data_IF_244596460203
#
_entry.id   IF_244596460203
#
_cell.length_a   1.000
_cell.length_b   1.000
_cell.length_c   1.000
_cell.angle_alpha   90.00
_cell.angle_beta   90.00
_cell.angle_gamma   90.00
#
_symmetry.space_group_name_H-M   'P 1'
#
loop_
_entity.id
_entity.type
_entity.pdbx_description
1 polymer ?
#
# COMPACT_ATOMS: atom_id res chain seq x y z
N UNK A 1 16.40 -22.27 15.05
CA UNK A 1 15.27 -21.70 13.88
C UNK A 1 15.36 -23.02 12.45
N UNK A 2 13.66 -23.37 12.47
CA UNK A 2 13.86 -24.17 11.30
C UNK A 2 14.50 -24.08 9.88
N UNK A 3 14.65 -25.15 9.32
CA UNK A 3 15.77 -25.12 7.99
C UNK A 3 14.98 -24.40 7.24
N UNK A 4 13.43 -24.86 7.27
CA UNK A 4 12.40 -24.72 6.11
C UNK A 4 12.26 -23.24 6.76
N UNK A 5 12.53 -22.50 7.20
CA UNK A 5 12.08 -21.02 8.16
C UNK A 5 13.27 -20.03 7.44
N UNK A 6 14.82 -21.07 7.36
CA UNK A 6 15.80 -20.03 6.96
C UNK A 6 15.87 -20.03 5.32
N UNK A 7 15.43 -21.09 4.83
CA UNK A 7 14.66 -21.45 3.00
C UNK A 7 13.72 -20.28 2.91
N UNK A 8 12.65 -19.92 3.61
CA UNK A 8 11.73 -18.87 3.17
C UNK A 8 12.01 -17.70 3.25
N UNK A 9 12.87 -17.12 4.67
CA UNK A 9 13.19 -15.87 4.38
C UNK A 9 14.30 -15.64 3.72
N UNK A 10 15.70 -16.41 3.32
CA UNK A 10 16.48 -16.71 1.81
C UNK A 10 15.49 -16.37 0.38
N UNK A 11 14.55 -17.01 0.57
CA UNK A 11 13.56 -17.39 -0.84
C UNK A 11 13.07 -15.94 -0.89
N UNK A 12 12.57 -14.85 -0.27
CA UNK A 12 11.73 -13.49 0.36
C UNK A 12 12.83 -12.69 0.15
N UNK A 13 14.11 -12.88 0.26
CA UNK A 13 15.23 -11.93 0.01
C UNK A 13 15.58 -11.91 -1.37
N UNK A 14 15.60 -13.15 -2.01
CA UNK A 14 16.04 -13.54 -3.47
C UNK A 14 14.64 -12.32 -4.17
N UNK A 15 13.61 -12.66 -3.87
CA UNK A 15 12.48 -12.39 -4.39
C UNK A 15 12.18 -10.49 -4.51
N UNK A 16 12.29 -10.15 -3.34
CA UNK A 16 12.53 -8.73 -3.00
C UNK A 16 13.95 -7.93 -3.78
N UNK A 17 15.12 -8.84 -3.83
CA UNK A 17 16.76 -8.12 -4.41
C UNK A 17 16.75 -8.13 -5.86
N UNK A 18 16.25 -9.40 -6.48
CA UNK A 18 16.40 -9.99 -7.76
C UNK A 18 15.45 -10.05 -8.76
N UNK A 19 14.26 -9.72 -8.18
CA UNK A 19 12.74 -9.68 -9.03
C UNK A 19 11.75 -8.53 -8.25
N UNK A 20 12.34 -7.66 -7.45
CA UNK A 20 11.51 -6.15 -7.02
C UNK A 20 9.82 -6.07 -6.57
N UNK A 21 10.41 -7.93 -5.55
CA UNK A 21 8.80 -8.06 -4.95
C UNK A 21 8.28 -8.46 -5.50
N UNK A 22 8.09 -8.49 -7.30
CA UNK A 22 7.43 -9.38 -7.56
C UNK A 22 7.29 -11.27 -8.01
N UNK A 23 6.42 -11.68 -7.08
CA UNK A 23 6.10 -13.19 -6.74
C UNK A 23 6.03 -13.74 -8.30
N UNK A 24 5.41 -12.78 -9.21
CA UNK A 24 5.18 -14.13 -10.51
C UNK A 24 5.98 -13.84 -11.03
N UNK A 25 7.05 -13.12 -10.83
CA UNK A 25 8.46 -13.27 -11.86
C UNK A 25 9.58 -14.11 -11.70
N UNK A 26 9.47 -14.01 -9.89
CA UNK A 26 9.73 -15.38 -9.71
C UNK A 26 9.65 -16.69 -9.77
N UNK A 27 8.08 -16.85 -9.75
CA UNK A 27 7.39 -17.62 -10.25
C UNK A 27 7.76 -18.33 -11.60
N UNK A 28 7.85 -17.77 -12.47
CA UNK A 28 8.40 -17.89 -14.22
C UNK A 28 9.85 -18.17 -13.98
N UNK A 29 10.52 -17.52 -13.39
CA UNK A 29 12.36 -17.84 -13.56
C UNK A 29 11.95 -19.56 -12.77
N UNK A 30 11.23 -19.82 -11.81
CA UNK A 30 11.79 -21.27 -11.37
C UNK A 30 10.60 -22.26 -11.56
N UNK A 31 9.99 -22.23 -12.63
CA UNK A 31 9.03 -22.79 -13.53
C UNK A 31 7.89 -22.82 -12.62
N UNK A 32 7.52 -22.56 -11.89
CA UNK A 32 6.37 -22.86 -10.44
C UNK A 32 5.05 -21.81 -10.96
N UNK A 33 4.13 -22.29 -10.60
CA UNK A 33 2.98 -21.56 -10.44
C UNK A 33 2.97 -20.35 -9.42
N UNK A 34 2.55 -19.10 -9.66
CA UNK A 34 2.75 -18.05 -8.85
C UNK A 34 2.01 -18.38 -7.41
N UNK A 35 0.86 -19.22 -7.66
CA UNK A 35 -0.08 -19.64 -6.27
C UNK A 35 1.28 -20.70 -5.13
N UNK A 36 1.60 -21.22 -5.70
CA UNK A 36 2.62 -22.34 -4.80
C UNK A 36 3.45 -21.24 -4.05
N UNK A 37 4.45 -20.59 -5.17
CA UNK A 37 5.26 -19.43 -4.49
C UNK A 37 4.50 -18.46 -3.80
N UNK A 38 3.21 -18.03 -3.57
CA UNK A 38 2.51 -17.59 -2.43
C UNK A 38 2.54 -17.49 -1.65
N UNK A 39 1.66 -18.99 -1.27
CA UNK A 39 1.69 -20.13 -0.60
C UNK A 39 2.56 -19.99 0.65
N UNK A 40 4.07 -20.83 -0.03
CA UNK A 40 5.48 -20.71 0.50
C UNK A 40 6.12 -19.56 1.42
N UNK A 41 5.34 -17.80 0.81
CA UNK A 41 5.87 -16.62 1.17
C UNK A 41 4.27 -16.00 2.20
N UNK A 42 3.92 -16.67 2.22
CA UNK A 42 2.28 -16.19 2.80
C UNK A 42 2.86 -15.66 4.13
N UNK A 43 2.33 -14.68 4.82
CA UNK A 43 2.43 -13.84 5.88
C UNK A 43 1.16 -14.29 6.63
N UNK A 44 0.08 -14.62 6.13
CA UNK A 44 -1.07 -14.47 6.73
C UNK A 44 -1.98 -15.45 7.39
N UNK A 45 -1.09 -16.82 7.00
CA UNK A 45 -1.03 -18.05 7.51
C UNK A 45 -0.15 -18.24 8.85
N UNK A 46 -0.92 -19.02 9.86
CA UNK A 46 0.00 -19.05 11.06
C UNK A 46 1.43 -19.95 10.79
N UNK A 47 2.46 -19.83 11.04
CA UNK A 47 3.58 -20.48 11.23
C UNK A 47 3.15 -21.76 10.95
N UNK A 48 2.98 -22.85 11.23
CA UNK A 48 2.29 -24.28 11.63
C UNK A 48 1.89 -24.47 10.58
N UNK A 49 0.78 -23.88 9.57
CA UNK A 49 -0.24 -24.22 8.18
C UNK A 49 0.14 -23.98 7.18
N UNK A 50 1.60 -23.06 7.41
CA UNK A 50 2.43 -22.17 5.75
C UNK A 50 3.24 -23.91 5.35
N UNK A 51 3.11 -23.42 4.02
CA UNK A 51 3.71 -24.49 3.10
C UNK A 51 4.95 -24.66 3.08
N UNK A 52 5.90 -25.78 3.46
CA UNK A 52 7.30 -25.47 4.06
C UNK A 52 8.19 -25.76 2.42
N UNK A 53 9.36 -25.12 2.43
CA UNK A 53 10.11 -25.33 1.30
C UNK A 53 10.99 -26.47 1.45
N UNK A 54 10.50 -27.28 1.38
CA UNK A 54 11.59 -29.26 1.40
C UNK A 54 12.79 -29.02 0.57
N UNK A 55 13.62 -30.10 0.77
CA UNK A 55 15.03 -30.76 0.22
C UNK A 55 15.06 -30.19 -1.47
N UNK A 56 13.58 -30.97 -2.33
CA UNK A 56 13.99 -30.52 -3.68
C UNK A 56 13.93 -29.01 -4.18
N UNK A 57 12.88 -28.59 -3.69
CA UNK A 57 12.32 -27.52 -3.46
C UNK A 57 13.66 -26.37 -3.60
N UNK A 58 14.62 -26.32 -2.12
CA UNK A 58 15.39 -25.50 -2.19
C UNK A 58 16.69 -25.77 -3.32
N UNK A 59 16.91 -27.13 -3.72
CA UNK A 59 17.79 -26.95 -4.82
C UNK A 59 17.48 -26.64 -6.22
N UNK A 60 16.23 -27.05 -6.68
CA UNK A 60 15.20 -26.27 -7.79
C UNK A 60 15.84 -24.93 -7.70
N UNK A 61 15.33 -23.98 -6.86
CA UNK A 61 15.42 -22.73 -6.42
C UNK A 61 17.19 -22.54 -6.62
N UNK A 62 18.40 -22.99 -5.83
CA UNK A 62 19.71 -22.82 -6.36
C UNK A 62 20.01 -23.13 -7.03
N UNK A 63 19.60 -24.04 -8.06
CA UNK A 63 19.77 -24.00 -9.52
C UNK A 63 19.78 -23.09 -10.53
N UNK A 64 18.30 -22.99 -10.42
CA UNK A 64 17.41 -21.80 -11.21
C UNK A 64 17.81 -20.71 -11.07
N UNK A 65 17.83 -20.18 -9.78
CA UNK A 65 18.53 -18.68 -9.60
C UNK A 65 20.78 -19.08 -9.79
N UNK A 66 20.84 -20.06 -9.90
CA UNK A 66 22.84 -19.56 -10.30
C UNK A 66 23.47 -19.47 -8.80
N UNK A 67 22.65 -20.23 -7.94
CA UNK A 67 23.42 -20.07 -6.54
C UNK A 67 24.08 -21.29 -6.12
N UNK A 68 24.95 -20.66 -5.58
CA UNK A 68 25.73 -22.02 -4.63
C UNK A 68 25.11 -23.20 -4.36
N UNK A 69 25.51 -24.58 -4.01
CA UNK A 69 24.58 -25.29 -2.98
C UNK A 69 24.26 -24.98 -1.46
N UNK A 70 23.50 -25.17 -1.05
CA UNK A 70 23.37 -25.07 0.08
C UNK A 70 23.26 -23.13 0.42
N UNK A 71 23.34 -22.44 -0.64
CA UNK A 71 22.67 -21.05 -0.23
C UNK A 71 21.12 -20.78 0.56
N UNK A 72 20.35 -21.42 0.19
CA UNK A 72 19.43 -21.34 0.99
C UNK A 72 19.32 -22.23 1.94
N UNK A 73 20.12 -22.51 2.67
CA UNK A 73 20.08 -22.82 3.90
C UNK A 73 21.21 -22.54 4.83
N UNK A 74 21.47 -21.52 4.16
CA UNK A 74 22.51 -20.98 5.33
C UNK A 74 22.00 -19.84 5.65
N UNK A 75 21.90 -19.20 6.82
CA UNK A 75 21.63 -17.80 7.36
C UNK A 75 22.14 -16.60 6.60
N UNK A 76 23.63 -16.77 5.86
CA UNK A 76 24.40 -15.72 5.20
C UNK A 76 24.41 -15.39 4.02
N UNK A 77 22.97 -15.65 3.65
CA UNK A 77 22.56 -14.74 2.25
C UNK A 77 22.58 -13.42 2.45
N UNK A 78 22.87 -12.53 3.45
CA UNK A 78 22.53 -11.39 3.90
C UNK A 78 23.81 -10.93 4.43
N UNK A 79 25.34 -11.46 4.18
CA UNK A 79 26.29 -11.01 4.37
C UNK A 79 26.99 -10.36 2.91
N UNK A 80 26.55 -9.14 2.74
CA UNK A 80 27.21 -8.61 1.69
C UNK A 80 28.74 -9.07 0.83
N UNK A 81 28.01 -9.32 -0.71
CA UNK A 81 29.45 -9.66 -1.20
C UNK A 81 30.31 -8.13 -1.64
N UNK A 82 31.51 -8.49 -0.89
CA UNK A 82 32.57 -7.35 -1.05
C UNK A 82 33.36 -8.20 -2.21
N UNK A 83 33.86 -8.21 -3.45
CA UNK A 83 35.13 -8.57 -4.14
C UNK A 83 35.60 -7.67 -4.29
N UNK A 84 37.01 -7.03 -3.65
CA UNK A 84 38.03 -6.91 -3.68
C UNK A 84 38.86 -6.30 -4.36
N UNK A 85 39.78 -5.42 -4.00
CA UNK A 85 41.23 -5.06 -4.33
C UNK A 85 41.59 -4.02 -3.17
N UNK A 86 42.50 -4.66 -2.38
CA UNK A 86 44.01 -3.64 -2.38
C UNK A 86 43.97 -2.96 -0.61
N UNK A 87 45.39 -3.31 -0.10
CA UNK A 87 46.03 -2.32 0.76
C UNK A 87 45.43 -2.31 1.88
N UNK A 88 46.18 -2.81 2.84
CA UNK A 88 46.20 -2.81 4.43
C UNK A 88 46.45 -1.97 5.12
N UNK A 89 46.12 -0.94 6.44
CA UNK A 89 46.94 -0.49 7.44
C UNK A 89 46.34 -1.20 8.67
N UNK A 90 47.08 -1.52 9.61
CA UNK A 90 46.45 -1.81 10.94
C UNK A 90 45.44 -0.73 11.87
N UNK A 91 43.86 -1.17 12.18
CA UNK A 91 43.23 -0.41 12.86
C UNK A 91 42.40 -1.23 14.02
N UNK A 92 42.44 -0.54 15.19
CA UNK A 92 41.64 -0.76 16.73
C UNK A 92 40.70 -2.03 16.23
N UNK A 93 40.22 -3.09 16.84
CA UNK A 93 39.04 -4.04 17.08
C UNK A 93 37.82 -2.42 17.14
N UNK A 94 36.72 -2.95 16.36
CA UNK A 94 35.68 -1.75 16.77
C UNK A 94 34.61 -2.20 17.93
N UNK A 95 34.57 -1.38 18.97
CA UNK A 95 33.80 -1.68 20.27
C UNK A 95 32.12 -2.35 19.15
N UNK A 96 31.59 -2.95 20.43
CA UNK A 96 30.25 -3.18 19.59
C UNK A 96 29.41 -2.32 19.47
N UNK A 97 29.20 -1.68 18.82
CA UNK A 97 28.13 -0.86 18.47
C UNK A 97 26.79 -1.14 19.00
N UNK A 98 26.30 -0.72 20.56
CA UNK A 98 24.50 -1.71 20.68
C UNK A 98 23.57 -0.68 19.94
N UNK A 99 23.56 -0.01 18.83
CA UNK A 99 23.01 0.37 18.07
C UNK A 99 22.46 -0.56 16.69
N UNK A 100 21.82 -1.01 16.46
CA UNK A 100 21.93 -1.98 15.00
C UNK A 100 20.66 -1.01 14.60
N UNK A 101 20.89 -0.91 12.87
CA UNK A 101 20.07 -1.03 11.92
C UNK A 101 18.98 -1.76 12.07
N UNK A 102 17.55 -1.56 12.43
CA UNK A 102 16.30 -2.09 12.84
C UNK A 102 15.81 -1.96 10.96
N UNK A 103 15.63 -2.95 10.26
CA UNK A 103 14.93 -2.79 9.09
C UNK A 103 13.55 -2.07 9.60
N UNK A 104 13.37 -0.66 9.21
CA UNK A 104 12.17 -0.32 9.34
C UNK A 104 10.75 -0.92 8.40
N UNK A 105 9.70 -1.38 9.10
CA UNK A 105 8.94 -1.81 8.19
C UNK A 105 8.44 -0.55 7.47
N UNK A 106 8.51 -0.46 5.74
CA UNK A 106 8.17 0.08 5.09
C UNK A 106 6.32 -0.64 4.45
N UNK A 107 5.60 0.14 5.61
CA UNK A 107 4.07 -0.37 5.89
C UNK A 107 3.63 0.42 4.51
N UNK A 108 3.60 0.32 3.60
CA UNK A 108 3.24 0.27 1.87
C UNK A 108 1.83 -0.75 2.21
N UNK A 109 0.72 0.33 2.12
CA UNK A 109 -0.92 -0.53 1.68
C UNK A 109 -0.98 0.06 0.34
N UNK A 110 -1.80 -0.83 -0.33
CA UNK A 110 -2.28 -0.82 -1.70
C UNK A 110 -3.87 -0.50 -1.34
N UNK A 111 -4.27 0.42 -2.33
CA UNK A 111 -5.82 0.74 -2.39
C UNK A 111 -6.44 0.67 -4.28
N UNK A 112 -7.46 0.04 -4.48
CA UNK A 112 -8.05 0.32 -5.92
C UNK A 112 -8.36 1.74 -6.19
N UNK A 113 -7.79 2.05 -7.26
CA UNK A 113 -8.12 3.32 -7.87
C UNK A 113 -9.76 3.26 -8.26
N UNK A 114 -10.79 4.24 -8.18
CA UNK A 114 -12.03 3.61 -8.73
C UNK A 114 -12.10 5.12 -9.57
N UNK A 115 -13.63 5.00 -10.19
CA UNK A 115 -14.17 6.08 -10.54
C UNK A 115 -15.23 7.25 -9.85
N UNK A 116 -15.99 8.36 -9.96
CA UNK A 116 -16.84 9.18 -9.23
C UNK A 116 -18.01 8.26 -9.01
N UNK A 117 -18.84 7.55 -10.17
CA UNK A 117 -19.68 7.11 -10.29
C UNK A 117 -19.65 5.75 -9.41
N UNK A 118 -18.87 5.11 -8.72
CA UNK A 118 -18.51 4.14 -8.35
C UNK A 118 -18.29 4.11 -6.67
N UNK A 119 -17.32 5.89 -6.82
CA UNK A 119 -17.81 6.35 -5.42
C UNK A 119 -18.65 6.44 -4.60
N UNK A 120 -19.62 7.27 -5.44
CA UNK A 120 -21.05 7.66 -5.25
C UNK A 120 -21.72 6.07 -4.57
N UNK A 121 -21.63 4.99 -5.30
CA UNK A 121 -22.69 3.73 -5.21
C UNK A 121 -22.53 2.94 -4.04
N UNK A 122 -20.85 3.65 -3.45
CA UNK A 122 -20.49 2.48 -2.29
C UNK A 122 -21.10 2.25 -1.06
N UNK A 123 -22.06 3.25 -0.72
CA UNK A 123 -23.27 2.81 0.32
C UNK A 123 -24.11 1.49 0.00
N UNK A 124 -23.93 1.08 -0.75
CA UNK A 124 -25.11 0.11 -1.30
C UNK A 124 -24.48 -1.29 -1.36
N UNK A 125 -22.88 -1.74 -1.41
CA UNK A 125 -22.30 -2.82 -1.94
C UNK A 125 -21.96 -3.47 -0.54
N UNK A 126 -21.91 -4.74 -0.92
CA UNK A 126 -22.21 -5.75 0.79
C UNK A 126 -20.61 -6.29 0.47
N UNK A 127 -20.02 -6.26 -0.63
CA UNK A 127 -18.41 -6.44 -0.56
C UNK A 127 -17.63 -5.40 -1.20
N UNK A 128 -16.96 -4.55 -0.70
CA UNK A 128 -16.96 -3.15 -1.94
C UNK A 128 -15.50 -3.36 -2.97
N UNK A 129 -14.51 -4.68 -2.47
CA UNK A 129 -13.43 -4.70 -3.35
C UNK A 129 -12.87 -5.94 -3.28
N UNK A 130 -13.59 -6.90 -4.24
CA UNK A 130 -13.18 -8.57 -4.20
C UNK A 130 -12.17 -8.23 -5.12
N UNK A 131 -10.45 -8.95 -4.89
CA UNK A 131 -9.69 -9.28 -5.95
C UNK A 131 -10.00 -9.21 -7.38
N UNK A 132 -9.19 -8.12 -7.89
CA UNK A 132 -9.78 -7.69 -9.36
C UNK A 132 -10.76 -6.51 -9.67
N UNK A 133 -11.46 -6.25 -8.85
CA UNK A 133 -12.38 -5.23 -8.66
C UNK A 133 -12.01 -3.94 -9.70
N UNK A 134 -10.92 -3.60 -9.53
CA UNK A 134 -10.23 -2.59 -10.37
C UNK A 134 -9.05 -3.20 -10.79
N UNK A 135 -8.99 -2.58 -12.41
CA UNK A 135 -7.53 -2.64 -13.22
C UNK A 135 -6.53 -1.81 -12.35
N UNK A 136 -6.96 -1.09 -11.71
CA UNK A 136 -5.70 -0.10 -11.41
C UNK A 136 -5.57 0.17 -9.77
N UNK A 137 -4.49 0.11 -9.14
CA UNK A 137 -4.02 0.22 -7.90
C UNK A 137 -2.79 1.18 -7.62
N UNK A 138 -3.02 2.28 -6.50
CA UNK A 138 -1.77 2.87 -6.13
C UNK A 138 -1.61 2.47 -4.51
N UNK A 139 -0.41 3.04 -4.25
CA UNK A 139 0.33 2.23 -2.89
C UNK A 139 0.08 3.57 -1.99
N UNK A 140 -0.03 3.69 -0.72
CA UNK A 140 0.04 4.60 0.14
C UNK A 140 0.45 4.20 1.81
N UNK A 141 1.54 5.08 2.32
CA UNK A 141 2.11 4.87 3.59
C UNK A 141 0.68 4.36 4.60
N UNK A 142 -0.73 4.92 4.72
CA UNK A 142 -1.52 4.74 5.28
C UNK A 142 -2.14 3.40 5.42
N UNK A 143 -2.56 2.90 6.63
CA UNK A 143 -2.94 2.02 7.09
C UNK A 143 -4.89 3.02 7.15
N UNK A 144 -5.47 2.23 6.35
CA UNK A 144 -6.52 2.38 6.12
C UNK A 144 -7.62 1.36 7.73
N UNK A 145 -8.16 2.46 8.38
CA UNK A 145 -9.33 1.94 9.30
C UNK A 145 -10.30 0.40 8.63
N UNK A 146 -11.13 1.03 7.61
CA UNK A 146 -11.80 0.32 6.87
C UNK A 146 -11.07 0.09 5.20
N UNK A 147 -12.36 -0.15 4.72
CA UNK A 147 -12.47 -0.26 3.32
C UNK A 147 -11.65 1.35 2.59
N UNK A 148 -11.17 1.08 1.70
CA UNK A 148 -10.30 2.45 1.19
C UNK A 148 -9.61 2.54 -0.65
N UNK A 149 -10.18 3.33 -0.99
CA UNK A 149 -9.69 3.98 -2.16
C UNK A 149 -9.07 4.88 -2.86
N UNK A 150 -8.12 5.04 -3.87
CA UNK A 150 -8.26 5.99 -4.59
C UNK A 150 -9.08 6.62 -5.72
N UNK A 151 -9.10 7.88 -5.41
CA UNK A 151 -9.99 8.97 -6.42
C UNK A 151 -8.96 9.81 -7.28
N UNK A 152 -9.75 10.13 -8.50
CA UNK A 152 -8.73 10.84 -9.20
C UNK A 152 -9.67 12.52 -9.14
N UNK A 153 -9.03 13.84 -8.69
CA UNK A 153 -10.07 14.60 -8.53
C UNK A 153 -10.56 15.27 -9.44
N UNK A 154 -11.58 15.72 -10.15
CA UNK A 154 -12.53 16.43 -10.75
C UNK A 154 -12.53 17.46 -10.69
N UNK A 155 -12.03 18.85 -11.42
CA UNK A 155 -12.86 19.76 -11.26
C UNK A 155 -11.83 20.47 -10.29
N UNK A 156 -12.11 22.19 -9.90
CA UNK A 156 -11.16 23.24 -9.49
C UNK A 156 -11.97 23.65 -8.25
N UNK A 157 -13.01 22.69 -7.58
CA UNK A 157 -13.85 23.34 -6.59
C UNK A 157 -12.87 22.87 -5.03
N UNK A 158 -12.00 22.26 -5.22
CA UNK A 158 -10.63 22.21 -4.00
C UNK A 158 -9.26 22.79 -4.95
N UNK A 159 -9.23 23.85 -5.87
CA UNK A 159 -8.51 24.15 -5.81
C UNK A 159 -7.98 25.59 -4.82
N UNK A 160 -7.81 25.85 -4.06
CA UNK A 160 -7.62 27.10 -2.92
C UNK A 160 -6.28 27.75 -3.28
N UNK A 161 -5.98 29.24 -3.99
CA UNK A 161 -5.32 29.97 -3.39
C UNK A 161 -4.16 30.14 -2.54
N UNK A 162 -5.02 29.51 -1.29
CA UNK A 162 -3.66 29.01 0.14
C UNK A 162 -4.18 27.49 0.80
N UNK A 163 -3.27 27.00 1.12
CA UNK A 163 -3.24 26.43 1.83
C UNK A 163 -4.52 25.85 2.83
N UNK A 164 -4.58 24.33 2.79
CA UNK A 164 -4.95 23.27 1.55
C UNK A 164 -5.31 23.46 0.21
N UNK A 165 -4.58 23.13 -0.61
CA UNK A 165 -5.66 23.32 -2.05
C UNK A 165 -5.05 22.14 -2.68
N UNK A 166 -6.07 21.45 -3.05
CA UNK A 166 -5.91 19.54 -4.05
C UNK A 166 -6.34 20.42 -5.11
N UNK A 167 -5.61 20.56 -6.31
CA UNK A 167 -5.99 20.58 -7.50
C UNK A 167 -6.54 19.37 -8.52
N UNK A 168 -7.63 19.94 -9.37
CA UNK A 168 -7.45 18.48 -10.88
C UNK A 168 -6.76 17.58 -10.99
N UNK A 169 -7.15 16.60 -11.19
CA UNK A 169 -5.81 15.67 -11.68
C UNK A 169 -5.39 14.80 -10.49
N UNK A 170 -5.32 16.07 -9.33
CA UNK A 170 -4.87 15.09 -8.16
C UNK A 170 -5.36 14.19 -7.80
N UNK A 171 -4.44 12.75 -7.19
CA UNK A 171 -5.11 11.58 -6.32
C UNK A 171 -5.46 11.88 -4.99
N UNK A 172 -6.53 11.10 -4.75
CA UNK A 172 -6.83 11.05 -2.77
C UNK A 172 -7.55 9.90 -2.73
N UNK A 173 -6.84 9.55 -1.29
CA UNK A 173 -6.99 8.45 -0.20
C UNK A 173 -8.28 8.44 0.29
N UNK A 174 -9.58 7.88 0.06
CA UNK A 174 -10.61 7.71 0.92
C UNK A 174 -10.57 6.75 1.97
N UNK A 175 -10.94 7.28 3.22
CA UNK A 175 -11.16 6.13 4.08
C UNK A 175 -12.43 5.97 4.95
N UNK A 176 -13.12 5.08 4.59
CA UNK A 176 -14.40 5.05 4.55
C UNK A 176 -15.08 4.60 6.18
N UNK A 177 -14.02 4.09 7.10
CA UNK A 177 -14.60 4.18 8.38
C UNK A 177 -13.71 5.27 9.26
N UNK A 178 -12.69 6.33 8.52
CA UNK A 178 -11.70 6.97 9.37
C UNK A 178 -13.02 8.55 9.78
N UNK A 179 -12.88 8.86 11.12
CA UNK A 179 -13.35 9.65 11.87
C UNK A 179 -14.22 11.05 11.06
N UNK A 180 -15.07 11.17 11.23
CA UNK A 180 -15.88 11.87 10.06
C UNK A 180 -16.33 12.80 11.25
N UNK A 181 -15.66 14.39 10.80
CA UNK A 181 -15.69 15.31 11.95
C UNK A 181 -15.47 16.51 10.76
N UNK A 182 -16.23 17.79 11.23
CA UNK A 182 -16.12 19.45 10.83
C UNK A 182 -14.42 19.72 11.11
N UNK A 183 -14.21 20.11 10.04
CA UNK A 183 -12.78 20.58 9.28
C UNK A 183 -11.97 19.48 8.72
N UNK A 184 -12.70 18.74 8.72
CA UNK A 184 -11.96 17.18 7.17
C UNK A 184 -12.91 17.30 5.89
N UNK A 185 -11.64 17.00 5.14
CA UNK A 185 -12.02 16.95 3.31
C UNK A 185 -12.75 15.65 3.28
N UNK A 186 -14.13 15.40 2.60
CA UNK A 186 -14.62 14.31 2.90
C UNK A 186 -15.37 14.22 1.86
N UNK A 187 -15.48 12.99 1.02
CA UNK A 187 -16.37 12.49 0.17
C UNK A 187 -18.16 12.23 0.48
N UNK A 188 -18.62 13.10 -0.72
CA UNK A 188 -20.05 12.90 0.03
C UNK A 188 -21.10 12.64 -1.23
N UNK A 189 -22.21 12.21 -0.81
CA UNK A 189 -23.30 11.82 -2.21
C UNK A 189 -24.54 12.60 -1.15
N UNK A 190 -24.66 13.87 -2.12
CA UNK A 190 -26.29 14.35 -2.25
C UNK A 190 -27.10 13.67 -2.50
N UNK A 191 -28.48 13.88 -1.86
CA UNK A 191 -29.74 13.09 -2.35
C UNK A 191 -30.09 13.45 -3.84
N UNK A 192 -30.00 14.33 -4.39
CA UNK A 192 -30.14 14.65 -5.75
C UNK A 192 -29.44 14.54 -6.91
N UNK A 193 -28.15 13.51 -6.62
CA UNK A 193 -26.86 13.49 -7.61
C UNK A 193 -26.43 11.88 -7.15
N UNK A 194 -26.81 11.14 -7.91
CA UNK A 194 -25.73 10.01 -8.11
C UNK A 194 -24.50 9.99 -7.81
N UNK A 195 -23.74 10.82 -8.35
CA UNK A 195 -22.70 10.88 -8.29
C UNK A 195 -21.83 11.28 -7.14
N UNK A 196 -20.52 11.03 -6.51
CA UNK A 196 -19.91 11.73 -5.06
C UNK A 196 -19.59 13.23 -5.65
N UNK A 197 -19.44 13.87 -4.84
CA UNK A 197 -18.37 15.09 -4.35
C UNK A 197 -17.78 15.20 -3.08
N UNK A 198 -16.34 15.91 -3.39
CA UNK A 198 -15.63 16.25 -2.89
C UNK A 198 -15.04 17.96 -1.86
N UNK A 199 -15.88 17.90 -0.45
CA UNK A 199 -15.55 18.81 -0.25
C UNK A 199 -15.30 18.93 1.28
N UNK A 200 -14.85 20.24 1.72
CA UNK A 200 -15.05 20.35 3.53
C UNK A 200 -15.79 20.04 4.26
N UNK A 201 -16.12 18.83 5.49
CA UNK A 201 -16.83 19.43 5.90
C UNK A 201 -16.94 20.37 7.20
N UNK A 202 -17.79 21.37 6.87
CA UNK A 202 -17.88 22.10 8.46
C UNK A 202 -19.32 22.29 8.83
N UNK A 203 -19.22 22.68 9.96
CA UNK A 203 -20.29 23.30 11.42
C UNK A 203 -20.76 24.31 12.16
N UNK A 204 -22.05 24.76 11.44
CA UNK A 204 -22.10 26.25 12.18
C UNK A 204 -23.22 26.64 12.90
N UNK A 205 -23.30 26.41 13.88
CA UNK A 205 -24.86 26.64 14.73
C UNK A 205 -25.29 25.42 15.06
N UNK A 206 -24.51 23.81 14.97
CA UNK A 206 -25.55 22.87 15.07
C UNK A 206 -25.34 22.49 13.48
N UNK A 207 -25.78 22.81 12.33
CA UNK A 207 -26.07 22.49 10.93
C UNK A 207 -24.70 22.34 10.11
N UNK A 208 -24.74 21.13 9.46
CA UNK A 208 -23.24 20.74 8.97
C UNK A 208 -23.21 20.79 7.27
N UNK A 209 -22.32 21.32 6.75
CA UNK A 209 -22.68 22.44 5.70
C UNK A 209 -20.83 21.52 4.96
N UNK A 210 -21.26 21.16 3.26
CA UNK A 210 -19.91 20.54 2.84
C UNK A 210 -19.48 22.50 1.86
N UNK A 211 -18.53 22.81 2.47
CA UNK A 211 -17.56 23.74 2.02
C UNK A 211 -16.63 23.37 1.11
N UNK A 212 -16.30 23.92 -0.72
CA UNK A 212 -15.31 23.93 -1.36
C UNK A 212 -14.35 24.61 -0.52
N UNK A 213 -12.87 24.17 -1.00
CA UNK A 213 -11.91 25.24 -0.55
C UNK A 213 -11.16 26.00 -1.29
N UNK A 214 -12.64 26.45 -3.29
CA UNK A 214 -12.32 27.02 -3.75
C UNK A 214 -13.36 28.18 -3.63
N UNK A 215 -12.75 29.83 -3.46
CA UNK A 215 -14.23 30.40 -2.79
C UNK A 215 -15.11 30.64 -4.22
N UNK A 216 -14.93 30.74 -5.04
CA UNK A 216 -15.58 30.72 -6.42
C UNK A 216 -16.81 29.75 -6.51
N UNK A 217 -16.67 28.29 -5.57
CA UNK A 217 -18.10 27.94 -5.73
C UNK A 217 -18.64 27.94 -4.53
N UNK A 218 -20.05 27.59 -4.59
CA UNK A 218 -21.24 27.92 -3.30
C UNK A 218 -21.10 26.70 -2.32
N UNK A 219 -20.84 26.71 -0.91
CA UNK A 219 -21.12 26.04 -0.46
C UNK A 219 -22.86 25.34 0.14
N UNK A 220 -23.00 24.48 0.20
CA UNK A 220 -24.06 23.43 0.14
C UNK A 220 -24.25 22.78 1.56
N UNK A 221 -25.43 22.77 1.95
CA UNK A 221 -25.64 22.26 3.15
C UNK A 221 -26.36 21.00 2.70
N UNK A 222 -25.86 20.22 4.19
CA UNK A 222 -25.79 18.78 4.45
C UNK A 222 -26.75 18.52 4.91
N UNK A 223 -27.83 18.24 3.72
CA UNK A 223 -29.31 18.31 4.87
C UNK A 223 -29.45 16.75 4.91
N UNK A 224 -30.37 16.01 5.82
CA UNK A 224 -30.58 14.77 6.63
C UNK A 224 -30.40 13.18 5.04
N UNK A 225 -30.53 13.60 4.12
CA UNK A 225 -30.20 13.35 3.33
C UNK A 225 -28.62 12.53 2.28
N UNK A 226 -28.01 13.73 2.89
CA UNK A 226 -26.69 14.18 2.90
C UNK A 226 -25.56 12.98 3.31
N UNK A 227 -25.21 11.87 2.49
CA UNK A 227 -24.16 10.49 2.72
C UNK A 227 -22.57 11.10 3.10
N UNK A 228 -21.96 10.83 3.79
CA UNK A 228 -21.06 11.02 4.12
C UNK A 228 -20.09 9.84 3.77
N UNK A 229 -19.48 9.34 2.63
CA UNK A 229 -18.92 8.23 1.97
C UNK A 229 -17.86 7.77 2.69
N UNK A 230 -16.64 8.53 2.78
CA UNK A 230 -15.47 8.58 3.57
C UNK A 230 -14.84 10.22 3.81
N UNK A 231 -13.57 9.73 4.51
CA UNK A 231 -12.38 10.71 4.85
C UNK A 231 -11.36 10.91 3.98
N UNK A 232 -11.15 11.64 3.26
CA UNK A 232 -9.45 12.04 2.61
C UNK A 232 -8.64 12.18 3.45
N UNK A 233 -7.64 11.05 3.22
CA UNK A 233 -6.34 10.97 4.69
C UNK A 233 -5.61 11.43 3.78
N UNK A 234 -5.43 11.25 2.27
CA UNK A 234 -3.95 11.62 1.76
C UNK A 234 -4.30 11.93 0.87
N UNK A 235 -3.56 12.98 0.02
CA UNK A 235 -3.75 13.61 -1.56
C UNK A 235 -2.35 13.96 -1.93
N UNK A 236 -2.00 13.02 -2.95
CA UNK A 236 -1.30 12.81 -4.08
C UNK A 236 -0.80 13.35 -5.26
N UNK A 237 -0.12 14.62 -5.89
CA UNK A 237 -0.25 15.10 -6.81
C UNK A 237 0.85 14.87 -8.14
N UNK A 238 0.24 13.96 -9.09
CA UNK A 238 1.25 13.53 -10.05
C UNK A 238 1.83 14.84 -11.00
N UNK A 239 2.97 14.36 -11.63
CA UNK A 239 3.26 15.56 -12.77
C UNK A 239 3.90 14.59 -13.41
N UNK A 240 3.22 14.67 -14.78
CA UNK A 240 4.17 14.22 -16.16
C UNK A 240 5.54 14.38 -16.45
#
# INVERSE_FOLDING_TARGET
MDISEIRRINLQHLTDTQFGGVKAKIAAKLEREASYIARCLSLTVAPENRKKIGEDFARHIEERLGLERYALDSPSLNAGKRDDAGGGVASSAPEPSNVAMIAQPEQMYRYPVVSWVTAGTWSEAVQPFPDGFSDRYDISDYKAKGPAFWLEVKGDSMTSTSAPSIPEGSQILVDTEADVRPGKLVIAKLADSNEATFKKLVEDGGVRYLKPLNPAYPTVQCSDDCKIIGVVVRSLTKFA
#
